data_IF_754198516442
#
_entry.id   IF_754198516442
#
_cell.length_a   1.000
_cell.length_b   1.000
_cell.length_c   1.000
_cell.angle_alpha   90.00
_cell.angle_beta   90.00
_cell.angle_gamma   90.00
#
_symmetry.space_group_name_H-M   'P 1'
#
loop_
_entity.id
_entity.type
_entity.pdbx_description
1 polymer ?
#
# COMPACT_ATOMS: atom_id res chain seq x y z
N UNK A 1 -1.98 -5.43 27.72
CA UNK A 1 -2.00 -6.15 26.55
C UNK A 1 -0.85 -6.98 25.95
N UNK A 2 -1.63 -8.57 25.87
CA UNK A 2 -0.82 -9.49 25.49
C UNK A 2 -0.44 -9.15 24.47
N UNK A 3 0.63 -8.74 23.25
CA UNK A 3 1.77 -8.44 22.20
C UNK A 3 1.46 -10.03 22.13
N UNK A 4 0.30 -10.69 21.03
CA UNK A 4 0.73 -11.29 20.48
C UNK A 4 2.10 -11.90 19.39
N UNK A 5 2.98 -12.00 19.47
CA UNK A 5 4.04 -12.04 18.90
C UNK A 5 4.11 -13.17 17.47
N UNK A 6 3.64 -12.88 16.57
CA UNK A 6 3.21 -13.25 15.38
C UNK A 6 4.38 -14.56 15.10
N UNK A 7 4.33 -15.80 15.72
CA UNK A 7 5.02 -16.45 14.68
C UNK A 7 6.17 -16.28 13.84
N UNK A 8 7.32 -15.98 14.18
CA UNK A 8 8.16 -16.40 12.62
C UNK A 8 8.74 -17.18 11.92
N UNK A 9 8.24 -17.03 10.25
CA UNK A 9 7.57 -18.37 9.81
C UNK A 9 8.79 -17.93 8.48
N UNK A 10 9.39 -19.06 7.91
CA UNK A 10 9.69 -19.17 6.44
C UNK A 10 9.38 -19.26 5.73
N UNK A 11 9.11 -18.30 4.62
CA UNK A 11 8.00 -17.98 3.46
C UNK A 11 8.70 -17.92 2.22
N UNK A 12 8.41 -18.78 1.38
CA UNK A 12 8.47 -18.36 -0.11
C UNK A 12 7.29 -18.17 -1.24
N UNK A 13 7.95 -17.21 -1.82
CA UNK A 13 7.65 -16.47 -3.05
C UNK A 13 8.03 -16.83 -4.37
N UNK A 14 7.21 -17.77 -5.16
CA UNK A 14 7.37 -18.23 -6.31
C UNK A 14 6.47 -17.55 -7.80
N UNK A 15 7.60 -17.52 -8.83
CA UNK A 15 7.13 -17.06 -9.92
C UNK A 15 8.16 -17.16 -11.02
N UNK A 16 7.65 -17.11 -11.91
CA UNK A 16 8.73 -17.37 -13.40
C UNK A 16 9.56 -16.29 -13.08
N UNK A 17 9.72 -14.96 -13.19
CA UNK A 17 10.37 -14.19 -13.06
C UNK A 17 9.99 -12.98 -11.98
N UNK A 18 11.29 -12.10 -11.50
CA UNK A 18 11.31 -11.30 -10.22
C UNK A 18 11.94 -10.06 -10.59
N UNK A 19 11.92 -8.91 -10.44
CA UNK A 19 12.36 -7.51 -9.98
C UNK A 19 13.69 -7.54 -10.51
N UNK A 20 14.35 -7.19 -11.74
CA UNK A 20 13.92 -5.69 -12.20
C UNK A 20 13.53 -6.17 -13.44
N UNK A 21 12.41 -7.18 -14.17
CA UNK A 21 11.89 -7.86 -14.73
C UNK A 21 10.30 -6.58 -14.31
N UNK A 22 10.04 -6.30 -15.56
CA UNK A 22 8.61 -5.40 -15.47
C UNK A 22 7.02 -6.25 -15.99
N UNK A 23 6.78 -6.22 -14.53
CA UNK A 23 5.71 -7.10 -15.15
C UNK A 23 4.35 -6.98 -13.59
N UNK A 24 3.33 -7.02 -13.89
CA UNK A 24 2.26 -6.89 -12.63
C UNK A 24 2.59 -7.49 -11.61
N UNK A 25 2.74 -8.84 -11.76
CA UNK A 25 2.73 -10.01 -11.05
C UNK A 25 4.19 -9.84 -10.19
N UNK A 26 5.21 -9.85 -10.85
CA UNK A 26 6.56 -9.06 -10.42
C UNK A 26 6.71 -8.54 -9.12
N UNK A 27 6.04 -7.22 -9.77
CA UNK A 27 5.38 -5.98 -8.48
C UNK A 27 4.84 -6.35 -7.05
N UNK A 28 3.58 -7.29 -7.33
CA UNK A 28 2.96 -7.67 -6.67
C UNK A 28 4.00 -8.27 -5.44
N UNK A 29 4.46 -9.35 -5.80
CA UNK A 29 5.36 -10.52 -5.26
C UNK A 29 6.35 -9.36 -4.54
N UNK A 30 7.29 -8.27 -5.13
CA UNK A 30 8.21 -7.69 -4.37
C UNK A 30 7.42 -7.08 -3.35
N UNK A 31 5.90 -6.17 -3.57
CA UNK A 31 5.57 -5.94 -2.25
C UNK A 31 5.14 -6.43 -1.31
N UNK A 32 4.30 -7.59 -1.51
CA UNK A 32 4.32 -9.07 -0.74
C UNK A 32 5.70 -9.55 0.06
N UNK A 33 6.54 -9.47 -0.89
CA UNK A 33 8.23 -9.96 -0.02
C UNK A 33 8.44 -9.00 0.90
N UNK A 34 8.37 -7.80 0.30
CA UNK A 34 8.42 -6.40 1.23
C UNK A 34 7.83 -6.47 3.18
N UNK A 35 6.29 -6.64 2.39
CA UNK A 35 5.45 -6.68 4.14
C UNK A 35 5.61 -7.87 4.87
N UNK A 36 6.19 -9.17 4.58
CA UNK A 36 7.00 -10.60 4.75
C UNK A 36 7.78 -10.07 5.77
N UNK A 37 8.65 -9.39 5.36
CA UNK A 37 10.17 -9.15 5.76
C UNK A 37 10.04 -8.22 6.43
N UNK A 38 9.78 -7.22 6.67
CA UNK A 38 9.16 -5.43 7.25
C UNK A 38 8.39 -6.38 8.77
N UNK A 39 7.40 -7.43 8.96
CA UNK A 39 7.14 -8.18 9.46
C UNK A 39 7.79 -8.91 10.59
N UNK A 40 9.11 -9.26 10.14
CA UNK A 40 10.26 -10.23 10.71
C UNK A 40 9.99 -11.18 10.55
N UNK A 41 9.52 -12.03 8.90
CA UNK A 41 9.56 -13.45 8.72
C UNK A 41 11.08 -13.59 7.66
N UNK A 42 11.12 -14.49 7.28
CA UNK A 42 12.53 -14.80 6.82
C UNK A 42 11.92 -14.92 5.09
N UNK A 43 12.01 -14.27 4.20
CA UNK A 43 11.36 -14.52 2.80
C UNK A 43 12.75 -14.96 1.90
N UNK A 44 12.25 -16.04 1.20
CA UNK A 44 12.83 -16.61 -0.18
C UNK A 44 12.24 -16.51 -1.41
N UNK A 45 12.57 -15.48 -2.80
CA UNK A 45 11.69 -15.91 -3.66
C UNK A 45 12.68 -16.95 -4.26
N UNK A 46 11.74 -17.67 -5.05
CA UNK A 46 11.85 -18.98 -5.84
C UNK A 46 11.68 -18.22 -7.58
N UNK A 47 12.46 -18.26 -8.40
CA UNK A 47 12.59 -17.54 -9.58
C UNK A 47 13.52 -17.91 -10.54
N UNK A 48 13.06 -17.78 -12.03
CA UNK A 48 13.96 -18.37 -12.87
C UNK A 48 15.23 -16.99 -13.10
N UNK A 49 14.46 -16.26 -13.39
CA UNK A 49 15.03 -14.43 -13.34
C UNK A 49 14.92 -13.36 -12.38
N UNK A 50 15.84 -12.65 -12.00
CA UNK A 50 16.17 -12.00 -10.98
C UNK A 50 16.42 -11.22 -10.11
N UNK A 51 16.36 -10.28 -9.12
CA UNK A 51 17.24 -10.35 -7.78
C UNK A 51 16.87 -9.18 -7.01
N UNK A 52 17.15 -9.21 -5.74
CA UNK A 52 16.69 -8.34 -4.85
C UNK A 52 17.98 -7.74 -4.33
N UNK A 53 17.59 -6.38 -3.80
CA UNK A 53 18.97 -5.25 -3.49
C UNK A 53 18.16 -5.36 -1.79
N UNK A 54 17.12 -6.08 -1.04
CA UNK A 54 16.25 -5.86 0.13
C UNK A 54 17.52 -7.22 1.38
N UNK A 55 18.24 -7.04 2.16
CA UNK A 55 19.00 -7.60 2.85
C UNK A 55 18.28 -8.78 3.62
N UNK A 56 17.02 -8.68 3.80
CA UNK A 56 16.25 -9.90 4.57
C UNK A 56 15.31 -10.69 3.37
N UNK A 57 15.42 -10.22 2.14
CA UNK A 57 14.95 -11.42 1.04
C UNK A 57 15.88 -11.85 0.39
N UNK A 58 15.97 -13.24 0.49
CA UNK A 58 16.62 -14.07 -0.56
C UNK A 58 16.32 -14.60 -1.38
N UNK A 59 17.23 -14.81 -2.51
CA UNK A 59 16.70 -15.15 -4.00
C UNK A 59 17.39 -16.42 -4.78
N UNK A 60 16.62 -17.66 -4.32
CA UNK A 60 17.10 -18.99 -4.94
C UNK A 60 16.66 -18.67 -6.53
N UNK A 61 17.79 -18.91 -7.20
CA UNK A 61 17.58 -19.02 -9.17
C UNK A 61 17.35 -20.73 -9.65
N UNK A 62 16.49 -20.75 -10.45
CA UNK A 62 16.34 -22.08 -11.24
C UNK A 62 16.06 -21.66 -12.36
N UNK A 63 16.69 -21.99 -13.42
CA UNK A 63 17.21 -21.63 -14.57
C UNK A 63 16.24 -21.86 -15.23
N UNK A 64 15.62 -23.07 -15.47
CA UNK A 64 14.47 -23.65 -16.17
C UNK A 64 13.04 -23.53 -15.54
N UNK A 65 12.88 -22.32 -14.34
CA UNK A 65 11.76 -21.29 -14.07
C UNK A 65 11.24 -20.29 -15.30
N UNK A 66 12.59 -19.64 -15.67
CA UNK A 66 12.16 -18.99 -16.90
C UNK A 66 11.58 -19.20 -18.17
N UNK A 67 10.44 -18.80 -19.11
CA UNK A 67 9.55 -19.05 -20.03
C UNK A 67 11.14 -18.72 -20.99
N UNK A 68 11.85 -18.02 -20.97
CA UNK A 68 12.96 -17.91 -22.29
C UNK A 68 14.33 -18.84 -21.88
N UNK A 69 13.82 -19.83 -20.82
CA UNK A 69 15.55 -20.68 -20.89
C UNK A 69 14.86 -21.82 -21.88
N UNK A 70 16.00 -21.68 -23.16
CA UNK A 70 16.41 -22.80 -24.12
C UNK A 70 15.19 -24.55 -23.73
N UNK A 71 15.60 -24.98 -22.59
CA UNK A 71 15.12 -26.04 -22.55
C UNK A 71 13.44 -25.70 -22.36
N UNK A 72 13.08 -24.99 -21.41
CA UNK A 72 11.96 -24.30 -21.33
C UNK A 72 11.37 -24.16 -22.26
N UNK A 73 11.13 -23.39 -23.73
CA UNK A 73 11.13 -23.00 -24.53
C UNK A 73 10.84 -24.35 -25.51
N UNK A 74 11.66 -25.17 -25.92
CA UNK A 74 11.67 -26.23 -26.52
C UNK A 74 10.83 -27.49 -26.19
N UNK A 75 10.57 -27.23 -25.06
CA UNK A 75 9.46 -28.13 -24.40
C UNK A 75 8.08 -27.98 -24.33
N UNK A 76 7.93 -26.39 -24.01
CA UNK A 76 6.96 -25.37 -24.70
C UNK A 76 6.32 -25.45 -26.15
N UNK A 77 7.17 -25.47 -26.82
CA UNK A 77 7.09 -25.44 -28.64
C UNK A 77 6.55 -27.05 -28.65
N UNK A 78 6.98 -28.00 -28.15
CA UNK A 78 6.85 -29.60 -28.64
C UNK A 78 5.34 -29.74 -28.14
N UNK A 79 4.81 -28.83 -26.93
CA UNK A 79 3.41 -29.30 -26.07
C UNK A 79 2.56 -28.32 -26.87
N UNK A 80 3.23 -27.21 -27.51
CA UNK A 80 2.08 -26.23 -28.87
C UNK A 80 1.89 -27.26 -29.87
N UNK A 81 2.63 -27.72 -30.54
CA UNK A 81 2.81 -28.81 -31.55
C UNK A 81 1.60 -30.09 -30.66
N UNK A 82 1.37 -30.28 -30.03
CA UNK A 82 0.86 -31.44 -29.60
C UNK A 82 1.75 -32.79 -28.77
N UNK A 83 3.02 -32.58 -28.77
CA UNK A 83 3.68 -33.52 -28.50
C UNK A 83 4.02 -33.92 -27.02
N UNK A 84 3.95 -34.70 -26.47
CA UNK A 84 4.09 -34.90 -25.21
C UNK A 84 5.56 -35.92 -24.85
N UNK A 85 6.73 -35.21 -25.15
CA UNK A 85 7.74 -35.98 -25.32
C UNK A 85 8.48 -36.44 -24.07
N UNK A 86 9.92 -37.61 -23.97
CA UNK A 86 10.29 -37.93 -22.80
C UNK A 86 11.03 -36.39 -22.30
N UNK A 87 11.65 -34.99 -23.05
CA UNK A 87 12.04 -34.32 -22.81
C UNK A 87 10.97 -33.77 -21.45
N UNK A 88 9.75 -33.41 -21.67
CA UNK A 88 9.18 -33.09 -20.63
C UNK A 88 8.80 -33.95 -19.36
N UNK A 89 9.08 -35.13 -19.61
CA UNK A 89 9.24 -35.88 -18.45
C UNK A 89 10.58 -35.78 -17.37
N UNK A 90 11.48 -34.75 -18.34
CA UNK A 90 12.99 -35.25 -17.73
C UNK A 90 13.00 -33.59 -17.42
N UNK A 91 13.06 -32.54 -17.78
CA UNK A 91 12.37 -31.36 -17.54
C UNK A 91 11.71 -30.97 -16.01
N UNK A 92 10.44 -31.75 -16.12
CA UNK A 92 9.42 -31.92 -14.89
C UNK A 92 10.40 -32.08 -13.61
N UNK A 93 10.80 -33.72 -14.31
CA UNK A 93 11.49 -34.27 -12.66
C UNK A 93 13.13 -33.42 -12.23
N UNK A 94 13.87 -33.10 -13.26
CA UNK A 94 14.54 -31.75 -12.90
C UNK A 94 13.93 -30.94 -11.95
N UNK A 95 12.83 -29.98 -12.75
CA UNK A 95 12.44 -28.72 -11.67
C UNK A 95 11.86 -29.61 -10.40
N UNK A 96 11.21 -30.57 -10.40
CA UNK A 96 10.80 -30.86 -9.20
C UNK A 96 11.50 -30.97 -8.02
N UNK A 97 12.94 -31.98 -8.02
CA UNK A 97 14.09 -31.88 -7.25
C UNK A 97 14.59 -30.29 -6.63
N UNK A 98 14.96 -29.94 -7.97
CA UNK A 98 15.46 -28.38 -7.49
C UNK A 98 14.29 -27.53 -6.60
N UNK A 99 13.03 -27.64 -6.95
CA UNK A 99 11.78 -27.09 -5.97
C UNK A 99 12.24 -27.29 -4.43
N UNK A 100 11.51 -28.85 -4.39
CA UNK A 100 11.91 -29.64 -3.17
C UNK A 100 12.95 -29.21 -2.86
N UNK A 101 14.20 -28.64 -3.13
CA UNK A 101 15.44 -28.69 -2.07
C UNK A 101 15.29 -27.16 -2.40
N UNK A 102 14.62 -26.61 -2.55
CA UNK A 102 14.57 -24.55 -2.76
C UNK A 102 13.69 -24.79 -1.12
N UNK A 103 12.36 -25.52 -1.02
CA UNK A 103 11.62 -25.40 0.07
C UNK A 103 11.28 -26.11 1.34
N UNK A 104 13.08 -26.82 1.03
CA UNK A 104 13.07 -27.61 2.46
C UNK A 104 12.64 -27.10 3.50
N UNK A 105 13.12 -25.93 4.48
CA UNK A 105 13.48 -25.35 4.64
C UNK A 105 11.76 -24.38 5.35
N UNK A 106 11.06 -23.66 3.78
CA UNK A 106 10.04 -23.16 4.21
C UNK A 106 8.53 -23.85 4.78
N UNK A 107 8.47 -23.18 5.52
CA UNK A 107 6.87 -23.66 6.41
C UNK A 107 5.31 -23.35 5.61
N UNK A 108 5.78 -21.85 4.45
CA UNK A 108 4.75 -21.32 4.05
C UNK A 108 5.01 -20.96 2.37
N UNK A 109 4.37 -21.38 1.29
CA UNK A 109 4.64 -21.31 -0.21
C UNK A 109 3.01 -20.78 -0.80
N UNK A 110 3.95 -19.35 -1.25
CA UNK A 110 2.56 -18.49 -2.25
C UNK A 110 3.20 -18.56 -3.77
N UNK A 111 2.49 -19.55 -4.27
CA UNK A 111 2.44 -19.80 -6.31
C UNK A 111 2.14 -19.35 -6.68
N UNK A 112 2.72 -18.08 -7.43
CA UNK A 112 1.72 -16.55 -8.76
C UNK A 112 1.74 -17.11 -9.69
N UNK A 113 0.76 -17.63 -10.23
CA UNK A 113 0.46 -18.23 -11.84
C UNK A 113 0.96 -19.02 -12.17
N UNK A 114 1.44 -19.79 -11.58
CA UNK A 114 2.19 -20.99 -11.63
C UNK A 114 1.24 -21.99 -12.23
N UNK A 115 0.26 -22.48 -11.86
CA UNK A 115 -0.72 -23.59 -11.91
C UNK A 115 -1.69 -22.83 -12.68
N UNK A 116 -2.20 -21.34 -12.85
CA UNK A 116 -2.96 -20.68 -14.06
C UNK A 116 -2.28 -20.34 -15.42
N UNK A 117 -1.43 -20.55 -15.38
CA UNK A 117 -0.81 -19.80 -16.79
C UNK A 117 -0.37 -21.00 -17.34
N UNK A 118 0.01 -21.00 -18.46
CA UNK A 118 0.34 -21.97 -19.47
C UNK A 118 2.20 -21.70 -19.78
N UNK A 119 3.31 -20.73 -19.24
CA UNK A 119 4.08 -19.96 -20.12
C UNK A 119 5.35 -21.22 -19.70
N UNK A 120 4.80 -22.60 -18.53
CA UNK A 120 6.14 -23.33 -18.23
C UNK A 120 5.03 -24.50 -17.47
N UNK A 121 4.73 -25.51 -18.70
CA UNK A 121 4.15 -26.82 -18.45
C UNK A 121 4.51 -27.62 -17.61
N UNK A 122 6.09 -27.79 -17.52
CA UNK A 122 6.76 -28.52 -16.68
C UNK A 122 7.12 -28.13 -15.08
N UNK A 123 6.90 -26.62 -15.11
CA UNK A 123 7.03 -26.48 -13.25
C UNK A 123 5.72 -26.33 -13.36
N UNK A 124 4.59 -26.27 -14.00
CA UNK A 124 3.16 -26.33 -13.13
C UNK A 124 3.26 -28.04 -13.06
N UNK A 125 3.14 -28.86 -13.66
CA UNK A 125 3.25 -30.16 -13.39
C UNK A 125 4.06 -30.42 -11.79
N UNK A 126 5.34 -29.92 -11.90
CA UNK A 126 6.32 -30.43 -10.64
C UNK A 126 5.70 -30.09 -9.57
N UNK A 127 5.25 -28.40 -9.42
CA UNK A 127 4.52 -28.21 -8.16
C UNK A 127 2.50 -29.03 -8.20
N UNK A 128 2.19 -29.04 -9.41
CA UNK A 128 1.11 -30.19 -8.63
C UNK A 128 1.43 -31.60 -8.07
N UNK A 129 2.54 -31.95 -8.44
CA UNK A 129 2.83 -33.24 -7.79
C UNK A 129 3.63 -32.75 -6.20
N UNK A 130 4.13 -31.71 -6.25
CA UNK A 130 4.64 -31.13 -4.79
C UNK A 130 3.88 -31.11 -3.72
N UNK A 131 2.72 -30.23 -4.13
CA UNK A 131 1.34 -29.94 -3.71
C UNK A 131 0.85 -31.07 -2.68
N UNK A 132 0.48 -32.05 -3.66
CA UNK A 132 0.01 -33.50 -3.53
C UNK A 132 1.27 -34.48 -2.44
N UNK A 133 2.17 -34.09 -2.70
CA UNK A 133 3.08 -35.12 -1.78
C UNK A 133 3.53 -34.48 -0.21
N UNK A 134 3.31 -32.80 -0.50
CA UNK A 134 4.11 -31.94 0.49
C UNK A 134 2.98 -31.17 1.52
N UNK A 135 1.46 -30.70 0.84
CA UNK A 135 0.70 -30.08 1.16
C UNK A 135 -0.11 -30.06 2.78
N UNK A 136 -0.22 -31.32 3.06
CA UNK A 136 -0.04 -32.05 4.98
C UNK A 136 1.16 -31.40 5.43
N UNK A 137 2.28 -30.97 4.89
CA UNK A 137 3.32 -30.28 5.86
C UNK A 137 3.28 -29.19 5.89
N UNK A 138 3.28 -28.81 4.92
CA UNK A 138 3.32 -26.84 4.23
C UNK A 138 1.95 -26.33 3.31
N UNK A 139 1.82 -25.09 3.92
CA UNK A 139 1.34 -24.47 3.90
C UNK A 139 0.88 -24.07 2.36
N UNK A 140 0.30 -24.23 1.08
CA UNK A 140 0.75 -23.89 -0.03
C UNK A 140 -0.68 -23.02 -0.63
N UNK A 141 -0.52 -21.52 -0.81
CA UNK A 141 -1.30 -20.72 -1.26
C UNK A 141 -1.23 -20.65 -3.09
N UNK A 142 -1.96 -20.67 -3.72
CA UNK A 142 -2.03 -20.89 -4.90
C UNK A 142 -2.86 -19.50 -5.56
N UNK A 143 -1.56 -18.20 -5.95
CA UNK A 143 -1.57 -17.45 -6.21
C UNK A 143 -2.48 -16.73 -7.94
N UNK A 144 -3.91 -16.66 -7.71
CA UNK A 144 -4.34 -16.60 -9.17
C UNK A 144 -4.23 -15.38 -9.59
N UNK A 145 -3.81 -14.67 -10.32
CA UNK A 145 -4.00 -12.78 -10.92
C UNK A 145 -4.67 -13.28 -12.35
N UNK A 146 -3.93 -14.22 -12.96
CA UNK A 146 -5.21 -14.45 -14.26
C UNK A 146 -4.81 -16.30 -14.48
N UNK A 147 -5.79 -16.11 -15.21
CA UNK A 147 -5.99 -17.49 -15.90
C UNK A 147 -5.77 -17.79 -17.79
N UNK A 148 -5.10 -19.10 -17.75
CA UNK A 148 -5.18 -18.59 -19.68
C UNK A 148 -6.22 -19.03 -20.51
N UNK A 149 -6.90 -19.96 -19.45
CA UNK A 149 -8.21 -20.29 -20.63
C UNK A 149 -9.45 -18.96 -20.13
N UNK A 150 -9.28 -18.13 -19.30
CA UNK A 150 -10.08 -17.14 -19.21
C UNK A 150 -9.35 -16.08 -20.12
N UNK A 151 -8.56 -15.69 -20.75
CA UNK A 151 -8.19 -14.94 -21.98
C UNK A 151 -8.11 -15.62 -23.10
N UNK A 152 -9.18 -14.97 -24.46
CA UNK A 152 -9.40 -15.69 -25.26
C UNK A 152 -7.97 -15.55 -26.80
N UNK A 153 -7.13 -14.61 -26.45
CA UNK A 153 -5.87 -14.41 -26.71
C UNK A 153 -4.91 -15.54 -26.68
N UNK A 154 -5.35 -16.41 -25.85
CA UNK A 154 -4.34 -17.75 -25.60
C UNK A 154 -5.11 -19.01 -26.21
N UNK A 155 -4.75 -19.13 -27.16
CA UNK A 155 -5.22 -20.85 -28.25
C UNK A 155 -4.15 -22.09 -27.62
N UNK A 156 -4.62 -22.81 -26.68
CA UNK A 156 -3.71 -23.84 -26.21
C UNK A 156 -4.74 -25.48 -26.46
N UNK A 157 -3.61 -26.02 -27.48
CA UNK A 157 -4.23 -27.32 -28.12
C UNK A 157 -4.60 -28.27 -27.06
N UNK A 158 -5.40 -28.95 -26.82
CA UNK A 158 -5.89 -29.85 -26.09
C UNK A 158 -6.19 -29.59 -25.19
N UNK A 159 -7.15 -28.83 -24.86
CA UNK A 159 -7.31 -28.33 -23.00
C UNK A 159 -7.55 -29.33 -22.05
N UNK A 160 -8.12 -30.49 -22.23
CA UNK A 160 -8.64 -31.62 -21.58
C UNK A 160 -7.39 -32.66 -21.06
N UNK A 161 -6.31 -32.64 -22.20
CA UNK A 161 -5.57 -33.53 -21.57
C UNK A 161 -3.95 -32.80 -20.97
N UNK A 162 -3.39 -33.90 -20.56
CA UNK A 162 -2.13 -33.52 -19.65
C UNK A 162 -1.19 -32.95 -20.66
N UNK A 163 -0.29 -32.63 -20.58
CA UNK A 163 -0.38 -31.28 -19.15
C UNK A 163 -1.38 -30.45 -18.94
N UNK A 164 -1.85 -29.92 -19.83
CA UNK A 164 -2.63 -28.60 -20.23
C UNK A 164 -3.90 -28.68 -19.10
N UNK A 165 -4.76 -30.14 -19.19
CA UNK A 165 -6.04 -29.80 -17.61
C UNK A 165 -5.75 -29.82 -16.71
N UNK A 166 -4.17 -29.37 -15.57
CA UNK A 166 -3.66 -28.89 -15.01
C UNK A 166 -4.05 -27.44 -14.58
N UNK A 167 -3.67 -26.76 -15.48
CA UNK A 167 -4.32 -25.17 -15.28
C UNK A 167 -5.96 -24.97 -14.91
N UNK A 168 -6.57 -26.27 -14.85
CA UNK A 168 -8.16 -25.98 -14.94
C UNK A 168 -8.40 -27.57 -13.50
N UNK A 169 -7.88 -28.20 -12.77
CA UNK A 169 -7.29 -29.19 -11.68
C UNK A 169 -7.08 -28.43 -10.54
N UNK A 170 -8.57 -28.52 -9.71
CA UNK A 170 -7.98 -28.30 -8.21
C UNK A 170 -6.85 -28.90 -7.53
N UNK A 171 -6.17 -28.38 -6.86
CA UNK A 171 -5.36 -29.13 -5.97
C UNK A 171 -5.77 -29.37 -4.47
N UNK A 172 -5.40 -30.46 -4.06
CA UNK A 172 -6.13 -30.86 -2.91
C UNK A 172 -5.43 -30.35 -2.01
N UNK A 173 -4.51 -29.89 -1.66
CA UNK A 173 -4.18 -29.78 -0.40
C UNK A 173 -3.61 -27.98 -0.49
N UNK A 174 -3.89 -27.30 -2.04
CA UNK A 174 -4.18 -25.43 -2.48
C UNK A 174 -4.72 -25.06 -1.52
N UNK A 175 -4.79 -23.90 -1.17
CA UNK A 175 -5.47 -22.85 -0.80
C UNK A 175 -5.64 -21.51 -2.03
N UNK A 176 -6.45 -21.16 -2.51
CA UNK A 176 -7.06 -20.21 -3.93
C UNK A 176 -6.79 -19.23 -3.35
N UNK A 177 -6.27 -18.07 -3.85
CA UNK A 177 -6.61 -16.98 -3.55
C UNK A 177 -6.43 -16.00 -4.97
N UNK A 178 -7.38 -14.78 -5.17
CA UNK A 178 -8.01 -14.50 -6.46
C UNK A 178 -7.53 -13.26 -5.99
N UNK A 179 -7.98 -12.01 -7.32
CA UNK A 179 -7.50 -10.76 -6.89
C UNK A 179 -8.84 -9.37 -6.65
N UNK A 180 -10.12 -10.26 -7.06
CA UNK A 180 -11.35 -9.84 -7.23
C UNK A 180 -12.42 -10.39 -7.32
N UNK A 181 -13.79 -9.93 -6.78
CA UNK A 181 -14.63 -10.95 -6.82
C UNK A 181 -15.59 -11.40 -8.15
N UNK A 182 -15.09 -10.37 -9.50
CA UNK A 182 -14.92 -11.06 -11.17
C UNK A 182 -14.15 -12.15 -11.27
N UNK A 183 -13.01 -11.99 -10.99
CA UNK A 183 -11.87 -13.10 -11.07
C UNK A 183 -12.03 -14.46 -10.27
N UNK A 184 -12.65 -14.14 -9.16
CA UNK A 184 -12.97 -15.40 -8.06
C UNK A 184 -14.49 -16.31 -8.81
N UNK A 185 -15.45 -15.54 -9.51
CA UNK A 185 -16.37 -15.93 -10.28
C UNK A 185 -15.85 -16.83 -11.33
N UNK A 186 -15.06 -16.51 -12.20
CA UNK A 186 -14.17 -16.79 -13.77
C UNK A 186 -13.53 -18.15 -13.27
N UNK A 187 -12.68 -18.30 -12.15
CA UNK A 187 -12.00 -19.03 -11.86
C UNK A 187 -13.07 -19.99 -11.21
N UNK A 188 -14.13 -19.99 -10.49
CA UNK A 188 -14.92 -20.75 -10.10
C UNK A 188 -15.79 -21.52 -11.08
N UNK A 189 -16.27 -20.93 -12.00
CA UNK A 189 -16.67 -21.32 -13.43
C UNK A 189 -15.75 -22.21 -14.23
N UNK A 190 -13.86 -22.09 -14.21
CA UNK A 190 -12.96 -22.73 -14.93
C UNK A 190 -12.99 -23.77 -13.96
N UNK A 191 -12.58 -23.88 -12.67
CA UNK A 191 -12.36 -25.41 -12.42
C UNK A 191 -13.94 -25.84 -12.02
N UNK A 192 -14.91 -25.23 -12.46
CA UNK A 192 -15.96 -26.37 -11.99
C UNK A 192 -16.24 -26.40 -9.98
N UNK A 193 -15.99 -25.49 -9.55
CA UNK A 193 -15.59 -25.17 -8.15
C UNK A 193 -16.82 -24.41 -7.47
N UNK A 194 -17.19 -24.62 -5.76
CA UNK A 194 -18.19 -23.61 -5.60
C UNK A 194 -17.39 -22.35 -5.18
N UNK A 195 -17.48 -20.56 -5.40
CA UNK A 195 -16.62 -19.63 -4.82
C UNK A 195 -16.26 -19.54 -3.51
N UNK A 196 -16.80 -20.03 -2.86
CA UNK A 196 -16.17 -20.25 -1.63
C UNK A 196 -15.00 -20.68 -1.70
N UNK A 197 -14.49 -22.03 -2.25
CA UNK A 197 -13.34 -22.44 -2.60
C UNK A 197 -11.62 -21.08 -2.75
N UNK A 198 -11.97 -20.37 -2.97
CA UNK A 198 -11.76 -18.92 -3.43
C UNK A 198 -11.29 -17.55 -2.65
N UNK A 199 -9.88 -17.72 -2.00
CA UNK A 199 -10.14 -16.24 -0.81
C UNK A 199 -9.86 -14.82 -1.84
N UNK A 200 -10.44 -14.04 -1.55
CA UNK A 200 -10.34 -12.95 -2.20
C UNK A 200 -8.65 -12.25 -1.65
N UNK A 201 -7.74 -11.47 -2.31
CA UNK A 201 -6.85 -11.06 -1.09
C UNK A 201 -6.49 -9.64 -2.81
N UNK A 202 -7.10 -8.55 -2.28
CA UNK A 202 -7.19 -7.10 -3.85
C UNK A 202 -5.66 -7.16 -3.49
N UNK A 203 -5.13 -6.42 -5.03
CA UNK A 203 -3.50 -6.19 -4.45
C UNK A 203 -3.50 -4.35 -4.28
N UNK A 204 -2.81 -4.61 -3.65
CA UNK A 204 -2.24 -2.97 -3.37
C UNK A 204 -1.93 -1.75 -4.36
N UNK A 205 -1.27 -0.68 -3.65
CA UNK A 205 -0.35 0.64 -3.90
C UNK A 205 0.50 0.83 -3.07
N UNK A 206 2.11 1.39 -3.58
CA UNK A 206 2.77 1.76 -3.06
C UNK A 206 2.37 3.66 -2.63
N UNK A 207 1.49 3.78 -1.82
CA UNK A 207 1.18 5.45 -1.46
C UNK A 207 2.67 6.00 -1.29
N UNK A 208 3.88 5.65 -0.52
CA UNK A 208 5.11 5.88 -0.36
C UNK A 208 5.36 6.76 -1.29
N UNK A 209 5.43 5.52 -2.13
CA UNK A 209 6.64 6.52 -3.75
C UNK A 209 5.40 6.50 -4.71
N UNK A 210 4.30 6.70 -4.47
CA UNK A 210 3.66 7.43 -5.49
C UNK A 210 3.24 8.91 -5.06
N UNK A 211 3.10 9.34 -3.74
CA UNK A 211 3.13 10.47 -3.34
C UNK A 211 4.58 11.02 -2.86
N UNK A 212 5.62 10.45 -3.60
CA UNK A 212 6.79 11.10 -3.12
C UNK A 212 7.31 11.56 -1.20
N UNK A 213 6.86 10.77 -0.83
CA UNK A 213 6.22 10.93 0.53
C UNK A 213 8.19 10.01 1.68
N UNK A 214 8.97 11.36 2.02
CA UNK A 214 10.27 10.41 2.46
C UNK A 214 10.41 10.10 3.62
N UNK A 215 11.21 9.49 4.26
CA UNK A 215 11.37 8.41 4.65
C UNK A 215 10.64 8.64 6.35
N UNK A 216 11.42 9.52 6.51
CA UNK A 216 11.14 10.77 7.97
C UNK A 216 9.41 11.14 7.75
N UNK A 217 8.76 11.28 6.76
CA UNK A 217 7.92 11.90 6.99
C UNK A 217 6.43 10.61 6.94
N UNK A 218 7.13 9.27 6.04
CA UNK A 218 6.18 8.42 6.62
C UNK A 218 6.49 7.79 7.90
N UNK A 219 7.08 7.75 8.44
CA UNK A 219 7.35 7.39 9.59
C UNK A 219 6.76 8.34 10.88
N UNK A 220 6.81 9.61 10.70
CA UNK A 220 5.89 10.44 11.73
C UNK A 220 4.59 10.32 10.50
N UNK A 221 4.04 10.05 9.70
CA UNK A 221 2.92 9.68 9.59
C UNK A 221 1.88 8.45 10.08
N UNK A 222 3.22 7.19 9.76
CA UNK A 222 2.73 5.88 11.06
C UNK A 222 2.85 6.37 12.18
N UNK A 223 3.76 6.90 13.15
CA UNK A 223 3.60 7.03 14.68
C UNK A 223 2.49 7.90 15.09
N UNK A 224 2.13 8.77 13.58
CA UNK A 224 0.58 9.88 14.13
C UNK A 224 -0.51 9.07 13.62
N UNK A 225 -0.39 7.57 12.99
CA UNK A 225 -1.73 7.37 12.74
C UNK A 225 -2.27 7.74 11.56
N UNK A 226 -2.18 8.54 10.98
CA UNK A 226 -2.32 9.35 9.83
C UNK A 226 -3.49 8.92 9.03
N UNK A 227 -3.16 7.57 8.44
CA UNK A 227 -4.05 6.73 7.70
C UNK A 227 -5.21 6.63 8.36
N UNK A 228 -6.00 6.42 10.23
CA UNK A 228 -6.78 6.04 10.67
C UNK A 228 -7.57 7.66 11.00
N UNK A 229 -7.22 8.64 10.72
CA UNK A 229 -7.69 10.09 10.74
C UNK A 229 -8.19 10.19 9.75
N UNK A 230 -10.32 10.81 9.52
CA UNK A 230 -11.17 11.13 9.05
C UNK A 230 -10.79 12.07 7.84
N UNK A 231 -9.82 13.10 9.24
CA UNK A 231 -9.97 14.51 8.68
C UNK A 231 -8.04 14.74 8.80
N UNK A 232 -6.92 15.02 8.23
CA UNK A 232 -5.82 15.48 8.33
C UNK A 232 -5.45 16.82 7.49
N UNK A 233 -5.78 18.17 8.65
CA UNK A 233 -5.75 19.36 8.56
C UNK A 233 -4.47 20.09 8.11
N UNK A 234 -3.77 20.58 7.24
CA UNK A 234 -2.20 21.26 7.48
C UNK A 234 -2.31 22.71 7.16
N UNK A 235 -1.22 23.04 8.68
CA UNK A 235 -1.28 24.79 8.36
C UNK A 235 0.35 24.62 8.35
N UNK A 236 1.08 24.93 6.95
CA UNK A 236 2.68 25.30 7.16
C UNK A 236 2.57 26.89 7.05
N UNK A 237 3.04 26.98 8.70
CA UNK A 237 3.19 28.73 8.60
C UNK A 237 4.19 28.70 10.00
N UNK A 238 4.77 30.03 10.04
CA UNK A 238 5.76 30.31 11.04
C UNK A 238 4.64 30.63 12.24
N UNK A 239 4.94 30.09 13.55
CA UNK A 239 3.96 30.93 14.46
C UNK A 239 3.43 32.43 14.79
N UNK A 240 3.08 33.22 14.24
CA UNK A 240 3.19 34.60 14.31
C UNK A 240 1.10 35.15 14.52
N UNK A 241 1.08 35.91 15.20
CA UNK A 241 -0.63 36.18 16.08
C UNK A 241 -1.38 35.81 14.25
N UNK A 242 -0.51 36.68 13.57
CA UNK A 242 -2.02 36.85 12.05
C UNK A 242 -1.79 35.77 11.25
N UNK A 243 -1.46 34.86 11.96
CA UNK A 243 -1.86 33.64 11.22
C UNK A 243 -3.00 32.56 11.92
N UNK A 244 -3.22 33.07 12.85
CA UNK A 244 -4.81 33.08 14.01
C UNK A 244 -4.92 31.16 14.00
N UNK A 245 -3.69 30.81 14.76
CA UNK A 245 -3.55 29.64 15.13
C UNK A 245 -4.93 29.42 16.05
N UNK A 246 -4.92 30.25 16.69
CA UNK A 246 -6.35 29.49 17.86
C UNK A 246 -7.85 29.14 17.29
N UNK A 247 -7.50 30.03 16.08
CA UNK A 247 -9.38 29.66 14.68
C UNK A 247 -9.03 28.03 14.42
N UNK A 248 -7.88 27.74 13.89
CA UNK A 248 -7.02 26.47 13.42
C UNK A 248 -7.82 25.48 14.31
N UNK A 249 -7.01 25.43 15.87
CA UNK A 249 -7.26 24.84 17.06
C UNK A 249 -8.67 24.50 17.27
N UNK A 250 -9.41 25.75 17.25
CA UNK A 250 -11.04 25.62 17.72
C UNK A 250 -11.51 24.91 16.72
N UNK A 251 -11.41 24.98 14.99
CA UNK A 251 -12.13 24.52 14.00
C UNK A 251 -11.73 22.71 14.51
N UNK A 252 -10.11 22.30 14.53
CA UNK A 252 -10.13 21.26 14.58
C UNK A 252 -10.94 20.52 15.81
N UNK A 253 -10.98 21.22 17.50
CA UNK A 253 -11.82 21.33 17.87
C UNK A 253 -13.38 20.48 18.26
N UNK A 254 -13.58 21.31 17.05
CA UNK A 254 -15.33 21.27 16.53
C UNK A 254 -15.00 20.21 15.65
N UNK A 255 -14.60 19.68 14.58
CA UNK A 255 -14.63 19.03 13.95
C UNK A 255 -14.76 17.24 14.99
N UNK A 256 -13.47 17.23 15.96
CA UNK A 256 -13.59 15.81 16.23
C UNK A 256 -14.84 15.95 17.50
N UNK A 257 -15.60 17.61 18.01
CA UNK A 257 -16.78 17.12 18.25
C UNK A 257 -17.83 16.91 18.06
N UNK A 258 -17.81 16.67 16.44
CA UNK A 258 -19.00 16.59 15.34
C UNK A 258 -18.77 15.28 14.86
N UNK A 259 -17.96 14.31 15.48
CA UNK A 259 -17.10 12.86 15.43
C UNK A 259 -16.83 12.85 14.47
N UNK A 260 -15.57 13.62 14.00
CA UNK A 260 -14.74 13.27 12.79
C UNK A 260 -13.36 13.56 13.42
N UNK A 261 -12.94 12.24 13.44
CA UNK A 261 -11.54 11.93 13.60
C UNK A 261 -11.06 12.92 13.35
N UNK A 262 -9.90 13.91 13.34
CA UNK A 262 -9.36 14.85 12.78
C UNK A 262 -7.88 15.51 13.50
N UNK A 263 -6.49 15.41 12.62
CA UNK A 263 -6.00 15.98 13.44
C UNK A 263 -5.13 17.09 12.56
N UNK A 264 -4.53 18.44 13.22
CA UNK A 264 -4.04 19.66 12.62
C UNK A 264 -2.47 19.59 12.98
N UNK A 265 -2.01 18.94 11.32
CA UNK A 265 -0.48 19.24 11.35
C UNK A 265 -0.08 20.94 11.14
N UNK A 266 1.05 21.09 12.27
CA UNK A 266 1.41 22.41 12.09
C UNK A 266 2.72 22.51 12.20
N UNK A 267 3.65 23.19 10.90
CA UNK A 267 4.99 22.74 10.63
C UNK A 267 5.77 23.99 11.28
N UNK A 268 5.36 24.72 11.18
CA UNK A 268 5.84 26.44 12.12
C UNK A 268 7.01 25.94 13.03
N UNK A 269 8.34 26.70 13.36
CA UNK A 269 8.76 26.70 14.56
C UNK A 269 7.95 27.96 15.08
N UNK A 270 8.42 28.51 16.45
CA UNK A 270 8.60 30.11 16.88
C UNK A 270 9.62 30.66 16.02
N UNK A 271 9.58 31.84 15.88
CA UNK A 271 10.32 32.33 14.89
C UNK A 271 11.47 33.24 16.30
N UNK A 272 12.86 32.84 16.33
CA UNK A 272 13.95 32.61 16.68
C UNK A 272 14.27 34.57 17.06
N UNK A 273 13.52 35.20 16.47
CA UNK A 273 14.50 36.58 16.17
C UNK A 273 12.68 37.63 17.07
N UNK A 274 11.71 36.75 17.20
CA UNK A 274 10.92 37.74 18.11
C UNK A 274 10.23 37.08 19.46
N UNK A 275 10.98 37.22 21.21
CA UNK A 275 10.76 36.90 22.30
C UNK A 275 8.54 36.48 21.88
N UNK A 276 8.14 37.77 21.84
CA UNK A 276 6.75 37.63 21.90
C UNK A 276 6.10 36.70 21.30
N UNK A 277 6.49 35.45 20.38
CA UNK A 277 6.15 34.23 19.84
C UNK A 277 6.50 33.01 21.04
N UNK A 278 6.93 33.08 21.95
CA UNK A 278 7.68 31.90 23.02
C UNK A 278 6.16 32.54 23.74
N UNK A 279 5.92 33.62 24.29
CA UNK A 279 4.58 33.89 25.10
C UNK A 279 3.35 33.22 24.16
N UNK A 280 3.32 34.08 22.75
CA UNK A 280 2.06 33.57 22.12
C UNK A 280 2.27 31.61 22.12
N UNK A 281 3.23 30.82 21.42
CA UNK A 281 3.19 29.65 21.82
C UNK A 281 2.92 28.82 22.93
N UNK A 282 3.08 29.76 24.07
CA UNK A 282 2.66 29.25 25.53
C UNK A 282 1.36 29.32 25.70
N UNK A 283 0.76 30.92 24.82
CA UNK A 283 -0.77 30.95 25.02
C UNK A 283 -1.80 29.76 24.50
N UNK A 284 -0.87 29.31 23.00
CA UNK A 284 -1.63 28.16 22.01
C UNK A 284 -2.04 26.74 22.76
N UNK A 285 -0.46 26.52 23.39
CA UNK A 285 -0.44 25.53 24.39
C UNK A 285 -1.72 25.50 25.93
N UNK A 286 -1.67 26.70 26.41
CA UNK A 286 -2.72 26.66 27.11
C UNK A 286 -4.05 26.44 26.63
N UNK A 287 -4.28 27.12 25.23
CA UNK A 287 -5.47 26.50 24.63
C UNK A 287 -5.67 25.39 24.03
N UNK A 288 -4.72 24.51 23.86
CA UNK A 288 -4.86 23.00 22.98
C UNK A 288 -5.31 22.10 24.86
N UNK A 289 -4.85 22.47 25.88
CA UNK A 289 -4.97 22.28 27.23
C UNK A 289 -6.45 22.02 27.67
N UNK A 290 -6.37 23.39 27.63
CA UNK A 290 -8.38 24.10 28.03
C UNK A 290 -9.19 22.95 27.23
N UNK A 291 -9.06 22.99 26.17
CA UNK A 291 -9.94 22.21 25.03
C UNK A 291 -9.83 20.61 25.11
N UNK A 292 -8.76 20.19 25.61
CA UNK A 292 -8.26 18.61 25.95
C UNK A 292 -7.89 18.03 24.59
N UNK A 293 -7.10 18.64 23.88
CA UNK A 293 -7.32 18.53 22.73
C UNK A 293 -5.31 18.40 22.20
N UNK A 294 -4.82 17.65 22.70
CA UNK A 294 -3.62 17.23 22.96
C UNK A 294 -2.91 16.26 22.06
N UNK A 295 -3.56 15.65 21.66
CA UNK A 295 -3.91 14.42 20.38
C UNK A 295 -4.17 14.86 19.11
N UNK A 296 -4.55 15.78 19.30
CA UNK A 296 -5.47 16.12 17.83
C UNK A 296 -4.86 17.47 17.37
N UNK A 297 -4.17 17.86 17.79
CA UNK A 297 -3.14 19.17 17.37
C UNK A 297 -1.83 19.12 17.79
N UNK A 298 -0.65 19.23 16.40
CA UNK A 298 0.69 18.51 16.30
C UNK A 298 1.45 19.63 15.76
N UNK A 299 2.15 20.37 16.83
CA UNK A 299 3.17 20.97 16.14
C UNK A 299 4.55 20.17 15.84
N UNK A 300 4.93 19.97 14.45
CA UNK A 300 5.71 19.01 14.09
C UNK A 300 7.15 19.05 14.47
N UNK A 301 7.25 20.74 14.98
CA UNK A 301 9.08 20.79 15.17
C UNK A 301 9.02 20.43 16.84
N UNK A 302 8.07 20.50 17.64
CA UNK A 302 8.40 19.41 19.21
C UNK A 302 8.49 17.71 18.45
N UNK A 303 8.31 17.65 17.23
CA UNK A 303 9.14 15.98 17.45
C UNK A 303 10.34 15.40 17.11
N UNK A 304 11.14 16.55 17.25
CA UNK A 304 12.95 16.79 17.38
C UNK A 304 12.96 15.93 18.90
N UNK A 305 12.25 15.88 19.59
CA UNK A 305 12.53 14.87 20.57
C UNK A 305 12.88 13.80 20.86
N UNK A 306 11.64 13.24 19.89
CA UNK A 306 11.10 11.98 19.07
C UNK A 306 12.80 11.80 18.09
N UNK A 307 12.83 12.51 16.96
CA UNK A 307 13.38 11.70 15.89
C UNK A 307 15.11 12.49 16.08
N UNK A 308 15.63 13.71 16.93
CA UNK A 308 16.67 13.59 17.25
C UNK A 308 16.94 15.34 17.21
N UNK A 309 18.16 15.85 17.73
CA UNK A 309 18.43 17.24 17.63
C UNK A 309 18.50 17.72 15.98
N UNK A 310 19.19 16.95 15.50
CA UNK A 310 19.34 17.02 13.64
C UNK A 310 17.79 17.17 13.13
N UNK A 311 16.73 16.90 13.76
CA UNK A 311 15.50 17.29 12.93
C UNK A 311 14.87 18.33 12.38
N UNK A 312 15.03 18.47 11.20
CA UNK A 312 14.56 19.90 10.79
C UNK A 312 13.59 19.39 9.37
N UNK A 313 12.25 19.94 9.37
CA UNK A 313 11.71 19.89 8.47
C UNK A 313 12.02 21.47 6.99
N UNK A 314 12.76 20.41 5.91
CA UNK A 314 13.11 20.70 4.83
C UNK A 314 11.79 20.86 3.33
N UNK A 315 12.19 21.42 2.92
CA UNK A 315 10.88 21.78 1.08
C UNK A 315 10.35 19.99 0.95
N UNK A 316 11.48 19.31 1.13
CA UNK A 316 10.39 17.73 0.68
C UNK A 316 9.66 17.29 1.34
N UNK A 317 10.27 17.46 2.73
CA UNK A 317 9.38 16.80 3.83
C UNK A 317 7.89 18.06 3.88
N UNK A 318 7.83 19.07 3.64
CA UNK A 318 6.77 19.87 3.36
C UNK A 318 5.74 19.30 2.52
N UNK A 319 6.26 19.36 0.81
CA UNK A 319 5.38 18.62 -0.20
C UNK A 319 5.32 17.16 0.16
N UNK A 320 6.11 16.72 1.28
CA UNK A 320 5.23 14.89 1.82
C UNK A 320 3.83 15.54 2.62
N UNK A 321 4.50 16.15 3.27
CA UNK A 321 3.20 16.33 4.48
C UNK A 321 1.72 17.23 3.77
N UNK A 322 2.04 18.13 2.62
CA UNK A 322 0.76 18.42 1.89
C UNK A 322 0.24 17.05 0.90
N UNK A 323 0.87 16.23 0.73
CA UNK A 323 0.89 15.11 -0.25
C UNK A 323 -0.36 14.10 1.04
N UNK A 324 -0.18 14.02 2.16
CA UNK A 324 -0.40 13.01 3.09
C UNK A 324 -2.00 13.65 3.88
N UNK A 325 -1.80 15.13 4.01
CA UNK A 325 -2.75 15.66 3.96
C UNK A 325 -4.19 15.73 3.63
N UNK A 326 -5.43 16.18 3.89
CA UNK A 326 -6.69 15.88 3.60
C UNK A 326 -7.50 17.66 3.11
N UNK A 327 -6.55 18.65 3.68
CA UNK A 327 -6.89 19.83 3.39
C UNK A 327 -5.74 20.83 4.06
N UNK A 328 -5.90 21.72 3.38
CA UNK A 328 -5.22 23.02 3.84
C UNK A 328 -6.19 23.67 4.74
N UNK A 329 -5.86 24.32 6.18
CA UNK A 329 -6.12 25.39 6.85
C UNK A 329 -5.35 26.67 6.81
N UNK A 330 -5.92 27.35 6.15
CA UNK A 330 -5.08 28.73 6.17
C UNK A 330 -6.04 30.07 6.66
N UNK A 331 -5.94 30.07 8.31
CA UNK A 331 -7.19 31.19 8.52
C UNK A 331 -6.47 32.28 9.01
N UNK A 332 -5.25 32.90 7.78
CA UNK A 332 -4.79 34.16 8.04
C UNK A 332 -5.37 35.30 8.06
N UNK A 333 -5.13 35.90 9.44
CA UNK A 333 -6.30 37.27 9.14
C UNK A 333 -5.73 38.72 8.18
N UNK A 334 -4.26 37.84 7.94
CA UNK A 334 -3.55 39.07 6.76
C UNK A 334 -2.00 38.07 6.34
N UNK A 335 -2.00 38.40 4.76
CA UNK A 335 -0.96 37.78 4.50
C UNK A 335 -0.40 38.87 2.91
N UNK A 336 0.50 38.92 2.42
CA UNK A 336 1.05 39.44 0.99
C UNK A 336 0.56 38.91 0.04
N UNK A 337 0.55 37.28 -0.05
CA UNK A 337 0.10 36.63 -1.12
C UNK A 337 -0.73 35.29 -1.07
N UNK A 338 -0.01 34.55 -0.05
CA UNK A 338 -0.66 33.02 0.32
C UNK A 338 0.19 31.64 -0.72
N UNK A 339 1.25 32.28 -0.77
CA UNK A 339 2.31 30.36 -1.26
C UNK A 339 1.49 29.49 -0.63
N UNK A 340 1.07 28.98 0.62
CA UNK A 340 0.59 28.03 0.72
C UNK A 340 -0.39 27.06 0.16
N UNK A 341 -1.27 28.39 -0.51
CA UNK A 341 -2.57 28.43 -1.58
C UNK A 341 -1.85 27.44 -2.55
N UNK A 342 -0.65 28.19 -3.28
CA UNK A 342 -0.27 27.49 -4.46
C UNK A 342 0.36 26.09 -4.31
N UNK A 343 1.11 26.16 -2.97
CA UNK A 343 1.91 24.77 -3.59
C UNK A 343 0.33 23.54 -2.56
N UNK A 344 -0.55 23.89 -1.86
CA UNK A 344 -1.70 22.97 -1.66
C UNK A 344 -2.78 22.55 -3.22
N UNK A 345 -3.00 23.76 -4.10
CA UNK A 345 -3.65 23.60 -5.14
C UNK A 345 -2.67 23.13 -6.45
N UNK A 346 -1.66 22.93 -6.16
CA UNK A 346 -0.01 22.25 -7.12
C UNK A 346 -0.24 20.97 -6.63
N UNK A 347 -0.63 20.51 -5.68
CA UNK A 347 -0.48 18.89 -4.88
C UNK A 347 -2.18 18.59 -5.02
N UNK A 348 -3.32 19.47 -5.60
CA UNK A 348 -4.75 19.17 -5.95
C UNK A 348 -5.45 18.93 -4.33
N UNK A 349 -4.88 19.74 -3.04
CA UNK A 349 -4.94 19.35 -2.04
C UNK A 349 -6.33 20.42 -1.95
N UNK A 350 -7.91 19.79 -1.74
CA UNK A 350 -8.52 21.17 -0.73
C UNK A 350 -8.02 21.98 -0.46
N UNK A 351 -8.61 23.33 -0.03
CA UNK A 351 -7.93 24.21 0.44
C UNK A 351 -9.46 25.18 1.40
N UNK A 352 -9.45 25.03 2.57
CA UNK A 352 -10.17 26.31 3.32
C UNK A 352 -9.30 27.11 3.83
N UNK A 353 -9.71 28.51 3.52
CA UNK A 353 -9.04 29.74 4.17
C UNK A 353 -10.06 30.85 4.31
N UNK A 354 -9.38 31.93 5.29
CA UNK A 354 -10.11 32.93 5.38
C UNK A 354 -10.09 34.30 4.23
N UNK A 355 -11.51 34.87 4.39
CA UNK A 355 -12.20 35.22 2.87
C UNK A 355 -11.39 37.00 3.53
N UNK A 356 -9.82 36.54 3.09
CA UNK A 356 -9.17 38.00 2.45
C UNK A 356 -8.79 38.28 1.40
N UNK A 357 -8.51 39.78 0.77
CA UNK A 357 -8.58 40.18 -0.77
C UNK A 357 -7.32 38.86 -0.75
N UNK A 358 -6.29 39.25 -0.03
CA UNK A 358 -4.78 38.34 -1.44
C UNK A 358 -4.85 37.20 -1.06
N UNK A 359 -6.35 36.46 -0.90
CA UNK A 359 -6.13 35.05 -1.20
C UNK A 359 -7.43 34.83 -2.00
N UNK A 360 -8.76 35.86 -2.10
CA UNK A 360 -9.75 35.77 -2.84
C UNK A 360 -9.28 36.35 -4.37
N UNK A 361 -8.15 36.92 -4.39
CA UNK A 361 -7.35 36.86 -5.87
C UNK A 361 -6.87 35.66 -6.18
N UNK A 362 -6.14 35.02 -5.88
CA UNK A 362 -6.16 34.23 -6.01
C UNK A 362 -6.86 33.01 -6.47
N UNK A 363 -7.73 32.29 -5.53
CA UNK A 363 -8.75 30.69 -4.99
C UNK A 363 -9.77 31.44 -5.65
N UNK A 364 -10.63 32.50 -5.89
CA UNK A 364 -11.69 32.28 -5.79
C UNK A 364 -12.84 31.41 -5.49
N UNK A 365 -13.98 31.20 -6.14
CA UNK A 365 -14.68 29.78 -6.17
C UNK A 365 -14.12 28.35 -6.25
N UNK A 366 -12.79 28.03 -6.32
CA UNK A 366 -12.14 26.97 -5.82
C UNK A 366 -11.84 26.49 -4.49
N UNK A 367 -11.94 27.28 -3.77
CA UNK A 367 -11.89 27.03 -2.12
C UNK A 367 -12.74 27.41 -1.18
N UNK A 368 -12.78 26.88 -0.21
CA UNK A 368 -14.07 26.67 1.13
C UNK A 368 -13.20 28.17 1.70
N UNK A 369 -14.13 29.32 1.54
CA UNK A 369 -13.44 30.54 1.92
C UNK A 369 -14.59 30.70 3.39
N UNK A 370 -13.70 31.25 4.71
CA UNK A 370 -14.70 31.83 5.46
C UNK A 370 -14.59 32.96 6.17
N UNK A 371 -15.44 33.52 7.58
CA UNK A 371 -15.07 34.73 8.05
C UNK A 371 -14.02 34.39 9.11
N UNK A 372 -12.80 35.40 9.59
CA UNK A 372 -12.50 35.27 10.87
C UNK A 372 -13.41 34.81 12.24
N UNK A 373 -14.70 35.85 12.10
CA UNK A 373 -15.31 36.37 12.62
C UNK A 373 -16.58 34.88 12.92
N UNK A 374 -16.33 34.13 12.01
CA UNK A 374 -17.96 32.84 11.47
C UNK A 374 -17.45 31.73 12.76
N UNK A 375 -18.15 31.07 13.43
CA UNK A 375 -18.44 30.19 14.50
C UNK A 375 -17.63 28.76 14.30
N UNK A 376 -16.37 28.49 15.15
CA UNK A 376 -15.55 27.25 14.73
C UNK A 376 -16.21 26.30 14.11
N UNK A 377 -17.96 25.92 14.65
CA UNK A 377 -18.39 24.61 14.67
C UNK A 377 -19.36 25.20 12.97
N UNK A 378 -19.58 25.76 13.10
CA UNK A 378 -19.87 26.61 11.06
C UNK A 378 -19.05 26.06 10.11
N UNK A 379 -17.70 26.60 10.66
CA UNK A 379 -16.29 26.64 9.78
C UNK A 379 -16.13 24.86 9.10
N UNK A 380 -16.21 24.42 10.31
CA UNK A 380 -16.01 23.03 11.06
C UNK A 380 -17.25 22.03 9.64
N UNK A 381 -18.26 22.27 9.77
CA UNK A 381 -19.36 21.79 9.15
C UNK A 381 -19.36 21.90 7.90
N UNK A 382 -19.25 22.70 7.42
CA UNK A 382 -18.34 23.44 5.72
C UNK A 382 -17.43 22.57 5.15
N UNK A 383 -16.73 22.55 6.25
CA UNK A 383 -15.09 21.79 5.75
C UNK A 383 -15.66 20.27 5.64
N UNK A 384 -16.43 19.64 6.48
CA UNK A 384 -16.89 18.67 6.55
C UNK A 384 -17.28 18.64 4.59
N UNK A 385 -18.29 19.43 4.61
CA UNK A 385 -19.57 18.95 3.39
C UNK A 385 -18.74 19.27 2.33
N UNK A 386 -17.97 20.49 2.45
CA UNK A 386 -17.10 20.57 0.98
C UNK A 386 -15.95 19.43 0.93
N UNK A 387 -15.11 18.54 1.75
CA UNK A 387 -14.60 17.49 1.91
C UNK A 387 -15.64 16.59 1.14
N UNK A 388 -17.21 16.37 1.33
CA UNK A 388 -18.01 15.09 0.93
C UNK A 388 -18.45 15.77 -0.03
N UNK A 389 -18.44 16.64 -0.83
CA UNK A 389 -18.40 17.13 -2.52
C UNK A 389 -17.53 17.02 -3.18
N UNK A 390 -16.41 15.99 -2.60
CA UNK A 390 -15.29 15.67 -3.46
C UNK A 390 -15.13 14.68 -3.89
N UNK A 391 -15.43 13.98 -5.09
CA UNK A 391 -15.17 12.18 -5.52
C UNK A 391 -13.84 12.12 -5.23
N UNK A 392 -13.25 12.82 -6.11
CA UNK A 392 -11.40 12.31 -6.28
C UNK A 392 -11.05 12.22 -4.33
N UNK A 393 -11.39 13.06 -3.57
CA UNK A 393 -11.24 12.76 -2.23
C UNK A 393 -11.57 11.51 -1.63
N UNK A 394 -12.71 11.03 -1.67
CA UNK A 394 -13.16 9.96 -1.20
C UNK A 394 -12.43 8.67 -1.88
N UNK A 395 -12.30 8.76 -3.54
CA UNK A 395 -11.43 7.78 -3.69
C UNK A 395 -10.26 7.73 -2.97
N UNK A 396 -9.41 8.96 -3.18
CA UNK A 396 -8.08 8.30 -2.14
C UNK A 396 -8.37 8.26 -1.34
N UNK A 397 -9.12 8.33 -0.32
CA UNK A 397 -9.53 8.03 0.89
C UNK A 397 -9.34 6.23 1.12
N UNK A 398 -10.45 5.95 0.38
CA UNK A 398 -10.95 4.79 -0.06
C UNK A 398 -9.55 3.78 0.08
N UNK A 399 -8.76 4.24 -0.93
CA UNK A 399 -7.69 4.15 -1.84
C UNK A 399 -6.28 3.83 -0.21
N UNK A 400 -6.00 4.74 0.16
CA UNK A 400 -5.04 5.07 1.45
C UNK A 400 -5.61 4.13 2.87
N UNK A 401 -7.28 3.69 3.19
CA UNK A 401 -7.12 2.52 3.88
C UNK A 401 -7.71 1.04 3.66
N UNK A 402 -7.59 1.02 2.28
CA UNK A 402 -8.13 -0.03 1.71
C UNK A 402 -6.95 -0.88 0.98
N UNK A 403 -6.59 -0.08 -0.11
CA UNK A 403 -5.94 -0.88 -1.10
C UNK A 403 -4.41 0.06 -0.83
N UNK A 404 -3.48 0.31 0.42
CA UNK A 404 -2.05 0.76 0.60
C UNK A 404 -1.54 -1.06 0.85
N UNK A 405 -0.24 -1.07 0.49
CA UNK A 405 0.52 -2.59 1.04
C UNK A 405 0.34 -2.71 2.63
N UNK A 406 0.71 -1.42 3.38
CA UNK A 406 0.19 -1.79 4.81
C UNK A 406 -0.94 -2.15 5.39
N UNK A 407 -2.84 -1.55 4.79
CA UNK A 407 -4.00 -2.42 4.46
C UNK A 407 -4.09 -3.64 4.10
N UNK A 408 -3.26 -3.68 2.85
CA UNK A 408 -3.52 -5.25 2.39
C UNK A 408 -2.89 -6.38 3.14
N UNK A 409 -1.65 -5.91 3.55
CA UNK A 409 -0.93 -6.77 5.08
C UNK A 409 -1.84 -6.97 6.30
N UNK A 410 -2.45 -6.35 6.82
CA UNK A 410 -3.04 -5.91 7.76
C UNK A 410 -4.16 -6.89 7.51
N UNK A 411 -5.33 -6.55 7.19
CA UNK A 411 -6.42 -6.92 6.57
C UNK A 411 -6.68 -8.53 6.12
N UNK A 412 -5.37 -9.08 5.45
CA UNK A 412 -5.22 -9.84 4.28
C UNK A 412 -3.97 -11.01 4.52
N UNK A 413 -3.21 -10.61 4.04
CA UNK A 413 -1.67 -11.45 4.23
C UNK A 413 -0.99 -11.78 5.88
N UNK A 414 -1.41 -10.98 6.86
CA UNK A 414 -0.93 -11.50 8.19
C UNK A 414 -1.66 -12.88 8.57
N UNK A 415 -3.13 -13.00 8.52
CA UNK A 415 -3.65 -14.20 8.10
C UNK A 415 -3.35 -15.55 7.99
N UNK A 416 -3.24 -14.90 6.63
CA UNK A 416 -2.29 -16.16 5.80
C UNK A 416 -0.60 -16.83 6.43
N UNK A 417 0.19 -15.84 7.37
CA UNK A 417 0.92 -16.10 7.66
C UNK A 417 0.62 -16.58 9.16
N UNK A 418 -0.14 -16.29 9.83
CA UNK A 418 -0.66 -16.17 11.65
C UNK A 418 0.12 -17.65 12.23
#
# INVERSE_FOLDING_TARGET
MNSNKTKKKNIALVHYSYPPVIGGVEFIMEAHAKQFAQAGHQVKIITGVGRSVEENISIHRIKDFSTDSEETEIVQEELRNGFLTERFGKLKNKLKKEIQKALGDISVCFVHNVLTMHFNMALTAAFSEIIKEWGEEKDFYIWCHDATFNNPDYQIPNRGKYPWKLLQEVQPHGLYITISSCRKKQLSELFGVDSSSFQIVPNGVDLRSFLGVTDLIWQIAQDLNLSHQEIVLFFPSRILRRKNYELAIHITHALNRLGKKSLLLLTGPPDPHNSKTKEYLSELCALIKKLDCEKEVIFIHNLKEKYGQDFKIGYSHLQALYSLSDILLFPSSQEGFGIPLLEAASKKLPIACSNIASFTEVTKEYTLLFNLKDDPYEIAQRIIDFLNSQPTYHLFKKIRKTYSWEAIYENYLKELVS
#
